data_IF_153570454849
#
_entry.id   IF_153570454849
#
_cell.length_a   1.000
_cell.length_b   1.000
_cell.length_c   1.000
_cell.angle_alpha   90.00
_cell.angle_beta   90.00
_cell.angle_gamma   90.00
#
_symmetry.space_group_name_H-M   'P 1'
#
loop_
_entity.id
_entity.type
_entity.pdbx_description
1 polymer ?
#
# COMPACT_ATOMS: atom_id res chain seq x y z
N UNK A 1 4.21 15.99 16.03
CA UNK A 1 5.47 14.93 15.93
C UNK A 1 5.70 14.45 14.99
N UNK A 2 6.12 15.13 13.86
CA UNK A 2 6.97 15.15 12.37
C UNK A 2 8.37 15.68 12.82
N UNK A 3 8.24 17.02 13.41
CA UNK A 3 9.28 17.66 14.13
C UNK A 3 10.58 17.07 14.89
N UNK A 4 9.79 16.32 15.53
CA UNK A 4 10.41 15.62 16.94
C UNK A 4 11.29 14.29 16.17
N UNK A 5 10.79 13.90 15.57
CA UNK A 5 10.80 12.37 14.66
C UNK A 5 11.99 12.77 13.89
N UNK A 6 11.87 13.97 13.52
CA UNK A 6 12.87 14.35 12.44
C UNK A 6 14.38 14.72 12.95
N UNK A 7 14.14 15.53 13.99
CA UNK A 7 15.07 15.78 15.02
C UNK A 7 15.45 14.61 16.04
N UNK A 8 15.27 13.47 15.97
CA UNK A 8 15.61 12.56 16.78
C UNK A 8 16.61 11.66 15.74
N UNK A 9 15.92 11.66 14.24
CA UNK A 9 16.65 10.65 13.28
C UNK A 9 17.59 11.43 12.74
N UNK A 10 17.74 12.89 12.54
CA UNK A 10 18.54 13.82 12.41
C UNK A 10 20.08 13.69 13.56
N UNK A 11 19.78 13.84 14.98
CA UNK A 11 20.73 13.42 15.83
C UNK A 11 21.35 12.08 16.17
N UNK A 12 20.49 11.17 15.51
CA UNK A 12 20.87 8.99 14.99
C UNK A 12 22.09 9.42 13.51
N UNK A 13 21.72 10.52 12.92
CA UNK A 13 22.53 10.69 11.61
C UNK A 13 24.17 11.06 11.76
N UNK A 14 24.14 12.04 12.81
CA UNK A 14 25.03 13.18 12.97
C UNK A 14 25.77 12.03 14.00
N UNK A 15 25.24 11.47 15.05
CA UNK A 15 26.13 10.30 16.04
C UNK A 15 26.57 9.46 15.33
N UNK A 16 25.94 8.81 13.90
CA UNK A 16 26.37 7.75 13.54
C UNK A 16 27.71 8.08 12.54
N UNK A 17 27.55 9.31 11.79
CA UNK A 17 28.57 9.79 11.20
C UNK A 17 29.77 10.35 11.69
N UNK A 18 29.87 10.73 12.88
CA UNK A 18 30.39 11.47 13.84
C UNK A 18 30.95 11.17 15.12
N UNK A 19 30.25 10.17 15.31
CA UNK A 19 30.62 9.78 17.13
C UNK A 19 31.02 10.55 18.38
N UNK A 20 30.29 12.33 17.80
CA UNK A 20 30.60 13.21 18.78
C UNK A 20 29.99 12.78 20.12
N UNK A 21 28.72 12.54 20.15
CA UNK A 21 28.10 12.21 21.51
C UNK A 21 28.51 10.65 22.60
N UNK A 22 29.53 9.99 21.52
CA UNK A 22 29.96 8.69 22.34
C UNK A 22 31.10 9.45 22.67
N UNK A 23 31.76 10.26 21.97
CA UNK A 23 33.40 10.35 22.58
C UNK A 23 33.11 11.72 24.15
N UNK A 24 31.48 12.77 23.90
CA UNK A 24 31.67 13.45 24.91
C UNK A 24 31.10 13.22 26.26
N UNK A 25 29.96 11.94 25.86
CA UNK A 25 29.31 11.44 26.96
C UNK A 25 29.28 10.12 27.43
N UNK A 26 30.27 9.42 26.66
CA UNK A 26 30.83 8.15 27.44
C UNK A 26 29.42 7.05 27.14
N UNK A 27 28.35 7.07 26.89
CA UNK A 27 27.18 6.36 26.59
C UNK A 27 25.91 6.84 25.98
N UNK A 28 25.43 6.13 25.16
CA UNK A 28 24.70 7.04 24.35
C UNK A 28 23.09 5.84 24.54
N UNK A 29 22.29 6.34 24.60
CA UNK A 29 21.34 5.41 25.67
C UNK A 29 20.22 4.75 23.76
N UNK A 30 20.65 5.14 23.06
CA UNK A 30 19.68 4.16 21.45
C UNK A 30 20.98 3.50 21.11
N UNK A 31 19.87 2.42 20.76
CA UNK A 31 21.12 1.46 19.59
C UNK A 31 21.24 1.95 18.63
N UNK A 32 22.25 1.62 17.54
CA UNK A 32 22.46 2.08 16.52
C UNK A 32 21.43 1.53 15.42
N UNK A 33 21.08 2.96 14.94
CA UNK A 33 19.71 2.66 14.00
C UNK A 33 20.39 2.03 12.54
N UNK A 34 22.00 1.62 12.60
CA UNK A 34 22.64 1.19 11.38
C UNK A 34 23.48 0.01 12.23
N UNK A 35 23.22 -1.34 11.72
CA UNK A 35 23.62 -2.37 12.00
C UNK A 35 25.06 -2.27 11.65
N UNK A 36 26.07 -2.94 12.24
CA UNK A 36 27.52 -2.78 11.81
C UNK A 36 28.32 -3.54 10.28
N UNK A 37 29.28 -3.16 10.26
CA UNK A 37 29.96 -3.42 8.67
C UNK A 37 29.21 -4.55 7.79
N UNK A 38 29.30 -5.45 8.87
CA UNK A 38 29.46 -7.17 8.29
C UNK A 38 27.75 -7.06 7.73
N UNK A 39 26.52 -6.03 8.41
CA UNK A 39 24.54 -6.43 8.49
C UNK A 39 24.23 -5.35 7.33
N UNK A 40 25.54 -4.68 6.91
CA UNK A 40 25.02 -3.44 6.15
C UNK A 40 24.62 -3.79 4.50
N UNK A 41 25.23 -5.08 3.98
CA UNK A 41 25.04 -5.67 2.92
C UNK A 41 23.81 -6.69 2.76
N UNK A 42 23.36 -7.10 3.61
CA UNK A 42 22.16 -7.84 4.25
C UNK A 42 21.10 -7.17 4.21
N UNK A 43 21.16 -5.41 4.99
CA UNK A 43 20.05 -5.36 4.63
C UNK A 43 19.66 -4.41 3.26
N UNK A 44 20.45 -4.27 2.53
CA UNK A 44 20.37 -3.48 0.96
C UNK A 44 20.33 -4.62 0.15
N UNK A 45 20.81 -6.00 0.52
CA UNK A 45 20.55 -7.41 -0.40
C UNK A 45 19.26 -7.40 -0.32
N UNK A 46 18.19 -7.33 1.04
CA UNK A 46 16.41 -7.66 1.36
C UNK A 46 15.70 -6.60 0.71
N UNK A 47 16.38 -5.09 0.83
CA UNK A 47 15.54 -4.57 0.30
C UNK A 47 16.10 -4.30 -1.39
N UNK A 48 16.44 -5.02 -2.14
CA UNK A 48 17.19 -5.13 -3.65
C UNK A 48 15.99 -6.08 -4.05
N UNK A 49 15.89 -7.35 -3.12
CA UNK A 49 15.23 -8.60 -3.33
C UNK A 49 13.92 -8.23 -3.03
N UNK A 50 13.23 -7.00 -2.56
CA UNK A 50 11.72 -6.96 -2.30
C UNK A 50 11.66 -6.07 -3.41
N UNK A 51 12.55 -5.14 -3.70
CA UNK A 51 12.82 -3.72 -5.12
C UNK A 51 12.14 -5.12 -6.57
N UNK A 52 13.35 -5.90 -6.11
CA UNK A 52 13.09 -6.82 -7.35
C UNK A 52 11.69 -7.64 -7.79
N UNK A 53 11.18 -7.92 -6.75
CA UNK A 53 10.10 -8.47 -6.56
C UNK A 53 8.58 -8.10 -6.74
N UNK A 54 8.69 -6.74 -6.12
CA UNK A 54 7.70 -5.61 -6.77
C UNK A 54 7.69 -5.07 -7.79
N UNK A 55 8.55 -5.00 -8.54
CA UNK A 55 8.95 -4.79 -10.42
C UNK A 55 8.66 -6.16 -11.41
N UNK A 56 8.19 -7.33 -10.60
CA UNK A 56 7.42 -8.25 -11.09
C UNK A 56 6.15 -8.19 -10.63
N UNK A 57 5.44 -7.06 -10.07
CA UNK A 57 4.21 -7.01 -10.31
C UNK A 57 3.39 -6.25 -11.28
N UNK A 58 4.22 -5.38 -12.00
CA UNK A 58 3.78 -4.80 -13.19
C UNK A 58 3.30 -5.37 -14.68
N UNK A 59 4.41 -6.52 -15.08
CA UNK A 59 4.05 -7.24 -16.16
C UNK A 59 2.96 -8.50 -15.67
N UNK A 60 2.86 -8.56 -14.35
CA UNK A 60 1.54 -9.42 -14.12
C UNK A 60 0.49 -8.86 -13.79
N UNK A 61 0.59 -7.37 -13.42
CA UNK A 61 -0.75 -6.46 -13.70
C UNK A 61 -0.70 -6.01 -15.04
N UNK A 62 -0.43 -5.94 -16.12
CA UNK A 62 -0.43 -6.40 -17.93
C UNK A 62 -1.09 -7.32 -18.32
N UNK A 63 -0.21 -8.61 -17.82
CA UNK A 63 -1.24 -10.16 -18.20
C UNK A 63 -2.19 -10.23 -17.47
N UNK A 64 -2.79 -9.59 -15.91
CA UNK A 64 -4.13 -9.60 -16.08
C UNK A 64 -4.98 -8.87 -16.52
N UNK A 65 -4.42 -7.79 -16.53
CA UNK A 65 -5.23 -6.53 -17.68
C UNK A 65 -5.86 -7.24 -19.42
N UNK A 66 -4.83 -8.12 -19.72
CA UNK A 66 -4.97 -8.89 -20.95
C UNK A 66 -5.51 -9.93 -21.15
N UNK A 67 -5.27 -11.45 -19.96
CA UNK A 67 -5.95 -12.50 -20.52
C UNK A 67 -6.95 -12.14 -19.49
N UNK A 68 -6.95 -11.79 -18.26
CA UNK A 68 -8.17 -12.05 -16.88
C UNK A 68 -9.25 -11.00 -17.13
N UNK A 69 -9.69 -10.76 -18.22
CA UNK A 69 -11.54 -9.58 -18.54
C UNK A 69 -12.07 -10.47 -18.01
N UNK A 70 -12.17 -11.89 -18.65
CA UNK A 70 -13.61 -12.11 -18.46
C UNK A 70 -14.20 -12.64 -16.37
N UNK A 71 -13.18 -12.67 -15.46
CA UNK A 71 -13.10 -12.26 -14.08
C UNK A 71 -13.71 -10.89 -13.68
N UNK A 72 -12.82 -9.90 -14.34
CA UNK A 72 -12.90 -8.84 -14.12
C UNK A 72 -14.36 -8.19 -14.28
N UNK A 73 -14.80 -8.27 -15.26
CA UNK A 73 -15.99 -8.43 -15.95
C UNK A 73 -17.06 -8.73 -14.71
N UNK A 74 -17.23 -9.98 -14.71
CA UNK A 74 -17.78 -10.30 -13.26
C UNK A 74 -17.91 -9.94 -12.25
N UNK A 75 -16.72 -9.47 -11.39
CA UNK A 75 -16.29 -8.99 -10.29
C UNK A 75 -17.01 -7.14 -10.75
N UNK A 76 -16.75 -6.66 -11.58
CA UNK A 76 -16.90 -4.92 -11.88
C UNK A 76 -18.11 -5.01 -12.29
N UNK A 77 -19.09 -5.93 -12.63
CA UNK A 77 -20.64 -5.75 -12.63
C UNK A 77 -21.50 -6.21 -11.35
N UNK A 78 -20.78 -7.04 -10.92
CA UNK A 78 -21.38 -7.33 -8.98
C UNK A 78 -21.39 -5.65 -8.35
N UNK A 79 -19.78 -5.06 -8.64
CA UNK A 79 -19.43 -4.13 -7.52
C UNK A 79 -19.75 -2.78 -8.10
N UNK A 80 -20.14 -2.55 -9.22
CA UNK A 80 -20.33 -1.06 -9.85
C UNK A 80 -19.04 -0.77 -10.78
N UNK A 81 -17.97 -1.45 -10.67
CA UNK A 81 -16.32 -1.08 -10.86
C UNK A 81 -16.49 -0.92 -12.21
N UNK A 82 -15.35 -0.05 -12.70
CA UNK A 82 -15.08 -0.18 -14.58
C UNK A 82 -13.85 -1.34 -14.53
N UNK A 83 -13.97 -1.75 -15.72
CA UNK A 83 -13.10 -2.72 -15.97
C UNK A 83 -11.37 -2.42 -15.39
N UNK A 84 -11.10 -1.51 -15.08
CA UNK A 84 -9.98 -1.38 -14.54
C UNK A 84 -9.88 -0.80 -13.10
N UNK A 85 -10.89 -0.74 -12.72
CA UNK A 85 -11.26 -0.90 -11.07
C UNK A 85 -11.43 -1.93 -10.42
N UNK A 86 -11.58 -2.63 -11.24
CA UNK A 86 -12.15 -4.02 -10.81
C UNK A 86 -10.29 -5.12 -11.08
N UNK A 87 -9.39 -4.53 -12.08
CA UNK A 87 -8.43 -4.67 -12.20
C UNK A 87 -7.79 -4.40 -10.62
N UNK A 88 -7.89 -2.75 -10.56
CA UNK A 88 -7.38 -2.36 -9.43
C UNK A 88 -7.48 -3.05 -8.07
N UNK A 89 -9.02 -3.51 -8.22
CA UNK A 89 -9.60 -3.88 -6.88
C UNK A 89 -8.32 -5.73 -6.54
N UNK A 90 -8.04 -6.21 -7.59
CA UNK A 90 -7.27 -7.37 -7.70
C UNK A 90 -6.05 -7.10 -7.41
N UNK A 91 -5.52 -5.99 -8.13
CA UNK A 91 -4.10 -6.21 -7.59
C UNK A 91 -3.90 -5.09 -6.33
N UNK A 92 -4.58 -4.97 -5.88
CA UNK A 92 -4.55 -4.02 -4.62
C UNK A 92 -4.21 -5.18 -3.25
N UNK A 93 -4.97 -6.54 -3.61
CA UNK A 93 -4.59 -7.61 -3.11
C UNK A 93 -2.92 -7.98 -3.28
N UNK A 94 -2.30 -7.75 -4.17
CA UNK A 94 -1.22 -8.08 -4.57
C UNK A 94 0.08 -6.79 -3.71
N UNK A 95 -0.65 -5.70 -3.91
CA UNK A 95 0.44 -4.58 -3.76
C UNK A 95 -0.38 -3.17 -4.07
N UNK A 96 -0.38 -2.37 -3.08
CA UNK A 96 -0.76 -0.89 -3.23
C UNK A 96 0.22 -0.17 -4.42
N UNK A 97 1.50 -0.55 -3.91
CA UNK A 97 2.64 -0.18 -4.98
C UNK A 97 1.67 -0.05 -6.87
N UNK A 98 1.43 -1.48 -7.16
CA UNK A 98 1.01 -1.47 -8.51
C UNK A 98 -0.40 -0.95 -8.56
N UNK A 99 -1.16 -0.84 -8.00
CA UNK A 99 -2.36 0.07 -8.15
C UNK A 99 -2.24 1.50 -8.82
N UNK A 100 -1.25 1.97 -8.10
CA UNK A 100 -0.92 3.36 -7.99
C UNK A 100 -0.32 3.70 -9.48
N UNK A 101 -0.23 2.98 -10.17
CA UNK A 101 0.01 3.58 -11.43
C UNK A 101 -1.35 3.08 -12.55
N UNK A 102 -2.35 2.53 -12.00
CA UNK A 102 -3.17 2.02 -12.43
C UNK A 102 -4.41 3.17 -11.72
N UNK A 103 -4.30 4.44 -11.24
CA UNK A 103 -4.77 5.12 -10.68
C UNK A 103 -4.86 6.46 -11.46
N UNK A 104 -3.94 6.75 -12.33
CA UNK A 104 -4.09 7.47 -13.53
C UNK A 104 -5.45 7.54 -14.28
N UNK A 105 -5.77 6.25 -14.34
CA UNK A 105 -6.74 5.55 -15.89
C UNK A 105 -8.01 5.28 -14.83
N UNK A 106 -8.05 5.62 -13.45
CA UNK A 106 -9.71 5.04 -13.21
C UNK A 106 -10.43 5.98 -12.78
N UNK A 107 -11.56 6.36 -12.74
CA UNK A 107 -12.72 7.05 -11.58
C UNK A 107 -12.74 7.11 -10.43
N UNK A 108 -13.01 8.37 -10.00
CA UNK A 108 -13.02 8.92 -8.73
C UNK A 108 -13.74 7.69 -7.55
N UNK A 109 -14.80 7.40 -8.01
CA UNK A 109 -15.47 6.31 -7.33
C UNK A 109 -14.70 4.85 -7.29
N UNK A 110 -14.50 4.52 -8.26
CA UNK A 110 -13.08 3.08 -8.55
C UNK A 110 -11.86 3.52 -7.74
N UNK A 111 -11.37 4.41 -7.52
CA UNK A 111 -10.10 4.61 -6.47
C UNK A 111 -10.25 4.85 -5.21
N UNK A 112 -11.57 5.00 -4.49
CA UNK A 112 -11.76 5.12 -3.25
C UNK A 112 -12.11 3.73 -2.87
N UNK A 113 -12.83 2.92 -4.06
CA UNK A 113 -13.40 1.51 -3.36
C UNK A 113 -12.00 0.86 -3.33
N UNK A 114 -11.18 0.91 -4.06
CA UNK A 114 -9.89 0.24 -3.99
C UNK A 114 -9.02 0.71 -2.79
N UNK A 115 -8.83 1.59 -2.16
CA UNK A 115 -8.54 2.46 -1.68
C UNK A 115 -8.48 1.68 -0.17
N UNK A 116 -10.11 1.43 -0.08
CA UNK A 116 -10.95 1.58 1.10
C UNK A 116 -10.89 -0.13 1.29
N UNK A 117 -11.19 -0.85 0.35
CA UNK A 117 -10.84 -2.01 0.52
C UNK A 117 -8.93 -2.76 0.73
N UNK A 118 -7.85 -2.01 0.16
CA UNK A 118 -6.42 -2.26 -0.30
C UNK A 118 -6.03 -2.06 1.56
N UNK A 119 -6.63 -0.66 2.36
CA UNK A 119 -6.16 -0.91 3.75
C UNK A 119 -6.62 -1.44 4.47
N UNK A 120 -8.08 -1.97 4.24
CA UNK A 120 -8.54 -3.39 5.34
C UNK A 120 -7.90 -4.58 4.61
N UNK A 121 -7.96 -5.32 3.76
CA UNK A 121 -7.35 -6.52 3.31
C UNK A 121 -6.31 -6.62 2.82
N UNK A 122 -5.43 -5.50 2.11
CA UNK A 122 -4.10 -6.23 1.35
C UNK A 122 -2.92 -6.76 2.11
N UNK A 123 -2.84 -5.97 3.40
CA UNK A 123 -2.15 -7.16 4.40
C UNK A 123 -2.44 -8.55 4.94
N UNK A 124 -3.43 -9.10 4.39
CA UNK A 124 -3.49 -10.51 4.64
C UNK A 124 -3.22 -11.41 3.90
N UNK A 125 -2.97 -11.04 2.41
CA UNK A 125 -1.81 -11.92 1.66
C UNK A 125 -0.79 -12.16 1.59
N UNK A 126 0.35 -11.07 2.03
CA UNK A 126 1.29 -10.90 2.23
C UNK A 126 1.77 -10.70 3.37
N UNK A 127 1.87 -9.96 4.27
CA UNK A 127 2.72 -10.23 5.66
C UNK A 127 1.52 -10.97 6.90
N UNK A 128 0.58 -11.07 7.01
CA UNK A 128 0.09 -11.58 8.00
C UNK A 128 -0.15 -13.32 7.34
N UNK A 129 -0.24 -13.70 6.24
CA UNK A 129 -0.38 -14.92 5.77
C UNK A 129 1.17 -15.21 6.10
N UNK A 130 2.09 -15.09 6.09
CA UNK A 130 3.51 -15.31 5.85
C UNK A 130 4.03 -15.44 7.60
N UNK A 131 3.63 -15.10 8.17
CA UNK A 131 3.78 -14.78 9.65
C UNK A 131 2.82 -16.02 10.63
N UNK A 132 1.41 -15.89 9.89
CA UNK A 132 0.64 -17.24 10.03
C UNK A 132 1.13 -18.47 10.23
N UNK A 133 1.26 -18.34 8.73
CA UNK A 133 1.67 -20.04 8.25
C UNK A 133 2.62 -20.46 8.85
N UNK A 134 3.91 -19.37 8.94
CA UNK A 134 5.08 -19.80 9.77
C UNK A 134 5.05 -19.70 11.09
N UNK A 135 4.08 -19.34 11.93
CA UNK A 135 4.44 -19.26 13.60
C UNK A 135 2.61 -19.78 14.25
N UNK A 136 1.86 -20.10 13.43
CA UNK A 136 0.47 -20.45 14.14
C UNK A 136 -0.74 -20.46 12.87
N UNK A 137 0.02 -21.64 12.16
CA UNK A 137 -1.17 -22.25 11.16
C UNK A 137 -2.23 -22.42 11.04
N UNK A 138 -3.37 -22.63 12.60
CA UNK A 138 -4.06 -22.87 12.71
C UNK A 138 -5.10 -21.82 12.54
N UNK A 139 -4.70 -20.48 12.60
CA UNK A 139 -5.01 -19.64 12.96
C UNK A 139 -4.84 -18.54 11.96
N UNK A 140 -4.63 -18.93 10.61
CA UNK A 140 -4.63 -18.45 9.32
C UNK A 140 -6.08 -18.30 8.72
N UNK A 141 -7.29 -19.31 8.68
CA UNK A 141 -8.24 -19.19 8.41
C UNK A 141 -9.05 -18.02 9.10
N UNK A 142 -8.84 -18.07 10.41
CA UNK A 142 -10.10 -17.15 10.77
C UNK A 142 -9.31 -15.56 10.77
N UNK A 143 -7.68 -15.27 10.66
CA UNK A 143 -7.56 -13.90 10.46
C UNK A 143 -7.38 -12.96 8.57
N UNK A 144 -7.38 -14.18 7.86
CA UNK A 144 -8.07 -14.40 6.35
C UNK A 144 -9.35 -13.77 6.36
N UNK A 145 -10.01 -14.93 6.99
CA UNK A 145 -11.97 -14.38 6.50
C UNK A 145 -11.67 -13.09 7.95
N UNK A 146 -11.30 -12.98 8.96
CA UNK A 146 -11.36 -11.64 9.21
C UNK A 146 -11.37 -10.11 8.77
N UNK A 147 -10.22 -10.20 8.26
CA UNK A 147 -9.68 -8.95 7.04
C UNK A 147 -10.73 -9.21 5.76
N UNK A 148 -10.72 -10.35 5.12
CA UNK A 148 -11.74 -10.07 4.04
C UNK A 148 -12.96 -10.08 4.05
N UNK A 149 -13.38 -9.99 5.46
CA UNK A 149 -14.98 -9.88 6.13
C UNK A 149 -14.62 -8.08 5.89
N UNK A 150 -13.50 -7.63 6.83
CA UNK A 150 -13.53 -6.10 7.25
C UNK A 150 -13.35 -5.36 6.00
N UNK A 151 -12.81 -6.23 5.56
CA UNK A 151 -12.32 -5.41 3.68
C UNK A 151 -13.55 -5.18 2.75
N UNK A 152 -14.78 -5.91 3.11
CA UNK A 152 -16.13 -6.48 2.24
C UNK A 152 -16.78 -4.93 3.17
N UNK A 153 -17.10 -4.74 4.31
CA UNK A 153 -17.98 -4.15 4.87
C UNK A 153 -17.29 -2.53 4.76
N UNK A 154 -15.69 -2.35 4.45
CA UNK A 154 -15.25 -1.11 4.21
C UNK A 154 -15.74 -0.56 2.79
N UNK A 155 -15.83 -1.55 1.94
CA UNK A 155 -16.29 -1.53 0.63
C UNK A 155 -17.60 -0.73 0.87
N UNK A 156 -18.38 -1.70 1.74
CA UNK A 156 -19.87 -1.09 1.65
C UNK A 156 -20.25 0.29 2.47
N UNK A 157 -19.10 0.40 3.26
CA UNK A 157 -19.38 1.88 3.94
C UNK A 157 -18.93 3.16 2.90
N UNK A 158 -17.70 2.23 2.15
CA UNK A 158 -17.21 3.32 1.23
C UNK A 158 -18.15 3.95 0.13
N UNK A 159 -19.09 2.94 0.07
CA UNK A 159 -19.87 3.13 -1.35
C UNK A 159 -21.02 4.04 -0.94
N UNK A 160 -21.62 4.39 0.81
CA UNK A 160 -22.85 4.98 1.12
C UNK A 160 -21.71 6.64 1.31
N UNK A 161 -20.19 6.54 2.23
CA UNK A 161 -20.28 7.64 2.65
C UNK A 161 -19.11 8.40 1.79
N UNK A 162 -18.11 7.82 0.75
CA UNK A 162 -17.04 8.40 0.22
C UNK A 162 -17.81 8.42 -1.40
N UNK A 163 -18.31 7.35 -2.01
CA UNK A 163 -18.73 7.51 -3.06
C UNK A 163 -19.36 8.99 -3.87
N UNK A 164 -20.60 9.19 -2.92
CA UNK A 164 -20.87 10.55 -3.18
C UNK A 164 -19.93 11.57 -3.25
N UNK A 165 -19.33 11.51 -1.85
CA UNK A 165 -18.44 12.68 -2.25
C UNK A 165 -17.43 13.06 -3.48
N UNK A 166 -16.81 12.00 -3.42
CA UNK A 166 -15.80 11.65 -4.75
C UNK A 166 -15.96 12.09 -6.02
N UNK A 167 -17.64 11.64 -6.43
CA UNK A 167 -17.90 12.34 -7.50
C UNK A 167 -18.09 13.59 -7.55
N UNK A 168 -18.55 14.05 -6.42
CA UNK A 168 -18.72 16.09 -5.96
C UNK A 168 -17.40 16.23 -6.51
N UNK A 169 -16.30 16.01 -5.91
CA UNK A 169 -15.33 16.29 -6.26
C UNK A 169 -14.28 16.18 -7.41
N UNK A 170 -15.30 15.07 -8.30
CA UNK A 170 -14.10 15.10 -9.75
C UNK A 170 -15.25 15.96 -10.44
N UNK A 171 -16.76 16.16 -10.44
CA UNK A 171 -17.44 17.17 -10.42
C UNK A 171 -17.00 18.77 -10.65
N UNK A 172 -16.42 18.99 -9.89
CA UNK A 172 -15.85 20.35 -9.40
C UNK A 172 -14.50 20.30 -9.78
N UNK A 173 -13.92 19.83 -10.24
CA UNK A 173 -12.34 19.54 -10.24
C UNK A 173 -12.69 19.61 -12.21
N UNK A 174 -13.73 18.89 -12.60
CA UNK A 174 -13.98 19.63 -14.21
C UNK A 174 -14.73 20.43 -14.41
N UNK A 175 -15.24 21.53 -13.72
CA UNK A 175 -16.07 22.14 -13.83
C UNK A 175 -15.23 23.55 -13.57
N UNK A 176 -13.71 23.53 -12.81
CA UNK A 176 -13.15 24.16 -12.26
C UNK A 176 -11.68 24.30 -14.00
N UNK A 177 -11.39 22.79 -14.35
CA UNK A 177 -10.86 23.22 -15.53
C UNK A 177 -11.21 23.35 -16.93
N UNK A 178 -12.57 23.90 -17.16
CA UNK A 178 -13.38 24.29 -18.19
C UNK A 178 -13.20 25.72 -17.79
N UNK A 179 -13.04 26.25 -16.74
CA UNK A 179 -13.26 27.46 -16.52
C UNK A 179 -11.78 28.45 -16.96
N UNK A 180 -10.31 27.59 -17.10
CA UNK A 180 -9.38 27.69 -17.14
C UNK A 180 -8.72 28.14 -18.80
N UNK A 181 -9.55 27.45 -19.62
CA UNK A 181 -9.96 28.08 -20.89
C UNK A 181 -10.51 28.94 -21.83
N UNK A 182 -11.68 29.37 -20.84
CA UNK A 182 -12.13 30.59 -21.42
C UNK A 182 -11.71 32.14 -20.89
#
# INVERSE_FOLDING_TARGET
MDAFIKLVLAACIIQHFTGLFTTLFGHWIFDPLFADEKELYRAIEIAGYIGIMLAGTFPICYLFQKYCQRPMKFIGRRLKLSDTGALGMVMVLANIIAVFHLFASMRARDKVLCVAFGICAQATLGDHLAFTANFQPTLVLPIMAGKFLAGAIAVAIAIFISVPEAQRMEQKDATKCGRRHS
#
